data_IF_660390203052
#
_entry.id   IF_660390203052
#
_cell.length_a   1.000
_cell.length_b   1.000
_cell.length_c   1.000
_cell.angle_alpha   90.00
_cell.angle_beta   90.00
_cell.angle_gamma   90.00
#
_symmetry.space_group_name_H-M   'P 1'
#
loop_
_entity.id
_entity.type
_entity.pdbx_description
1 polymer ?
#
# COMPACT_ATOMS: atom_id res chain seq x y z
N UNK A 1 -5.45 -15.12 -20.90
CA UNK A 1 -5.52 -13.98 -19.86
C UNK A 1 -5.28 -12.15 -20.18
N UNK A 2 -6.32 -11.68 -20.88
CA UNK A 2 -5.65 -9.77 -20.90
C UNK A 2 -4.66 -9.64 -19.51
N UNK A 3 -4.37 -8.64 -19.61
CA UNK A 3 -3.30 -7.92 -19.01
C UNK A 3 -3.32 -6.53 -18.57
N UNK A 4 -3.79 -5.90 -17.83
CA UNK A 4 -3.84 -4.30 -17.68
C UNK A 4 -2.46 -4.46 -17.08
N UNK A 5 -1.96 -2.83 -17.91
CA UNK A 5 -0.46 -2.26 -17.16
C UNK A 5 -1.03 -0.86 -16.64
N UNK A 6 -0.09 -0.65 -15.35
CA UNK A 6 -0.60 0.28 -14.63
C UNK A 6 1.06 1.21 -14.75
N UNK A 7 0.27 2.64 -15.18
CA UNK A 7 1.30 3.64 -14.95
C UNK A 7 1.72 4.14 -16.29
N UNK A 8 0.75 3.60 -17.16
CA UNK A 8 0.91 3.74 -18.92
C UNK A 8 -0.01 4.57 -19.15
N UNK A 9 -1.27 4.31 -18.57
CA UNK A 9 -2.38 5.29 -18.60
C UNK A 9 -3.26 5.72 -17.45
N UNK A 10 -4.09 6.27 -17.60
CA UNK A 10 -4.95 6.45 -16.27
C UNK A 10 -5.90 5.28 -16.45
N UNK A 11 -5.99 4.95 -14.96
CA UNK A 11 -6.55 3.21 -14.92
C UNK A 11 -8.38 3.95 -14.98
N UNK A 12 -9.34 3.07 -16.11
CA UNK A 12 -10.49 3.23 -16.16
C UNK A 12 -11.35 2.17 -15.36
N UNK A 13 -12.48 2.69 -14.72
CA UNK A 13 -13.36 2.27 -14.47
C UNK A 13 -13.94 0.66 -14.85
N UNK A 14 -13.73 1.00 -15.65
CA UNK A 14 -13.99 -0.46 -16.67
C UNK A 14 -12.90 -1.26 -16.60
N UNK A 15 -11.90 -0.91 -16.51
CA UNK A 15 -10.58 -1.55 -16.36
C UNK A 15 -10.38 -2.26 -15.28
N UNK A 16 -10.48 -1.52 -13.78
CA UNK A 16 -11.18 -2.03 -12.89
C UNK A 16 -12.06 -2.66 -12.56
N UNK A 17 -13.43 -2.91 -12.72
CA UNK A 17 -14.29 -3.61 -13.31
C UNK A 17 -13.84 -5.16 -13.74
N UNK A 18 -13.47 -5.19 -14.72
CA UNK A 18 -12.74 -6.19 -15.45
C UNK A 18 -11.75 -7.33 -14.50
N UNK A 19 -10.60 -6.24 -13.51
CA UNK A 19 -9.32 -6.78 -13.37
C UNK A 19 -10.31 -7.60 -11.95
N UNK A 20 -11.41 -7.07 -11.39
CA UNK A 20 -12.07 -7.52 -9.74
C UNK A 20 -12.83 -8.51 -10.08
N UNK A 21 -13.51 -8.53 -11.21
CA UNK A 21 -14.97 -9.51 -11.99
C UNK A 21 -14.12 -10.68 -12.64
N UNK A 22 -13.47 -10.15 -13.36
CA UNK A 22 -13.01 -11.33 -14.38
C UNK A 22 -11.47 -11.99 -13.73
N UNK A 23 -11.35 -12.43 -15.17
CA UNK A 23 -10.17 -13.32 -15.10
C UNK A 23 -8.67 -12.45 -15.82
N UNK A 24 -8.51 -11.45 -15.44
CA UNK A 24 -7.69 -10.57 -15.96
C UNK A 24 -6.54 -9.91 -14.87
N UNK A 25 -5.35 -10.55 -15.34
CA UNK A 25 -4.21 -9.83 -14.53
C UNK A 25 -4.17 -8.76 -14.63
N UNK A 26 -3.30 -8.35 -13.54
CA UNK A 26 -2.02 -6.77 -13.84
C UNK A 26 -0.53 -6.74 -13.38
N UNK A 27 -0.41 -6.02 -14.25
CA UNK A 27 1.18 -5.68 -14.05
C UNK A 27 1.83 -4.06 -13.97
N UNK A 28 2.98 -3.96 -13.22
CA UNK A 28 3.44 -2.73 -13.92
C UNK A 28 3.94 -2.29 -14.75
N UNK A 29 3.73 -1.24 -16.03
CA UNK A 29 4.59 -0.96 -16.70
C UNK A 29 6.35 -0.57 -16.55
N UNK A 30 6.90 -0.57 -17.37
CA UNK A 30 8.55 -0.61 -16.98
C UNK A 30 8.48 1.38 -16.53
N UNK A 31 7.77 2.04 -17.31
CA UNK A 31 7.69 3.44 -16.78
C UNK A 31 6.90 3.47 -15.50
N UNK A 32 6.12 2.81 -14.47
CA UNK A 32 5.93 2.79 -13.29
C UNK A 32 7.50 2.18 -12.38
N UNK A 33 7.72 1.47 -13.00
CA UNK A 33 8.94 1.05 -12.06
C UNK A 33 9.78 1.83 -12.09
N UNK A 34 10.66 2.52 -13.30
CA UNK A 34 10.96 3.11 -13.22
C UNK A 34 10.92 5.24 -12.22
N UNK A 35 9.36 5.36 -12.07
CA UNK A 35 9.33 6.05 -11.24
C UNK A 35 8.53 6.06 -9.76
N UNK A 36 8.89 4.14 -9.66
CA UNK A 36 9.20 4.13 -8.45
C UNK A 36 10.01 3.70 -7.94
N UNK A 37 11.00 3.68 -8.83
CA UNK A 37 12.53 3.23 -8.49
C UNK A 37 12.84 4.43 -7.92
N UNK A 38 12.81 5.36 -8.81
CA UNK A 38 13.37 7.08 -8.40
C UNK A 38 12.84 7.70 -7.08
N UNK A 39 11.64 7.42 -6.94
CA UNK A 39 10.84 8.02 -5.78
C UNK A 39 11.20 6.91 -4.56
N UNK A 40 12.20 5.92 -4.58
CA UNK A 40 12.81 5.14 -3.09
C UNK A 40 14.26 5.78 -3.14
N UNK A 41 14.40 6.10 -4.42
CA UNK A 41 16.01 6.47 -3.99
C UNK A 41 16.05 8.26 -3.21
N UNK A 42 14.94 8.96 -3.09
CA UNK A 42 14.35 9.85 -2.60
C UNK A 42 14.29 9.57 -0.89
N UNK A 43 13.56 8.25 -0.79
CA UNK A 43 13.55 7.95 0.91
C UNK A 43 15.03 7.76 1.27
N UNK A 44 15.90 6.75 0.69
CA UNK A 44 16.77 6.01 1.16
C UNK A 44 17.90 7.71 1.21
N UNK A 45 17.98 8.30 0.13
CA UNK A 45 18.53 9.78 0.79
C UNK A 45 18.42 10.42 2.14
N UNK A 46 17.32 10.71 1.70
CA UNK A 46 16.78 11.48 3.30
C UNK A 46 16.85 10.34 4.72
N UNK A 47 16.83 9.15 4.75
CA UNK A 47 17.33 8.38 5.46
C UNK A 47 18.88 8.36 6.09
N UNK A 48 19.66 8.71 4.87
CA UNK A 48 21.10 8.68 4.72
C UNK A 48 21.62 10.13 5.22
N UNK A 49 21.08 10.91 4.84
CA UNK A 49 21.01 12.43 5.25
C UNK A 49 20.52 13.04 6.75
N UNK A 50 19.83 11.99 7.06
CA UNK A 50 19.35 12.04 8.76
C UNK A 50 18.45 13.60 8.65
N UNK A 51 17.29 13.45 7.37
CA UNK A 51 16.42 14.64 7.23
C UNK A 51 15.57 14.01 8.30
N UNK A 52 14.66 15.02 8.62
CA UNK A 52 13.43 14.91 9.80
C UNK A 52 12.20 14.94 8.34
N UNK A 53 11.85 13.68 8.76
CA UNK A 53 10.46 13.26 7.53
C UNK A 53 9.51 12.50 8.33
N UNK A 54 8.32 13.12 8.11
CA UNK A 54 7.44 12.16 8.75
C UNK A 54 7.09 11.07 8.79
N UNK A 55 6.75 10.17 9.40
CA UNK A 55 7.12 8.67 9.25
C UNK A 55 7.99 7.95 8.54
N UNK A 56 9.00 8.48 8.21
CA UNK A 56 10.79 7.93 8.02
C UNK A 56 11.40 7.73 9.15
N UNK A 57 11.80 8.87 9.70
CA UNK A 57 12.61 9.29 10.91
C UNK A 57 11.63 9.85 12.41
N UNK A 58 10.43 10.40 12.26
CA UNK A 58 9.87 10.67 13.24
C UNK A 58 8.31 9.80 13.43
N UNK A 59 8.12 9.60 14.42
CA UNK A 59 6.60 9.13 14.66
C UNK A 59 5.56 9.72 14.26
N UNK A 60 4.40 9.12 14.76
CA UNK A 60 3.30 9.03 14.01
C UNK A 60 1.91 10.16 14.65
N UNK A 61 1.29 11.28 14.12
CA UNK A 61 0.00 11.83 14.39
C UNK A 61 0.74 12.67 15.63
N UNK A 62 0.52 12.48 16.80
CA UNK A 62 0.83 12.94 18.54
C UNK A 62 2.51 13.33 18.23
N UNK A 63 3.02 11.38 17.80
CA UNK A 63 4.45 11.48 17.94
C UNK A 63 5.43 12.24 17.10
N UNK A 64 4.92 13.03 16.06
CA UNK A 64 5.41 13.74 15.04
C UNK A 64 6.91 13.97 15.36
N UNK A 65 6.77 14.52 16.24
CA UNK A 65 7.61 15.59 16.90
C UNK A 65 8.92 14.59 17.33
N UNK A 66 8.89 13.35 17.36
CA UNK A 66 9.89 12.14 18.52
C UNK A 66 10.49 12.04 16.88
N UNK A 67 11.46 12.26 17.19
CA UNK A 67 12.72 11.33 16.46
C UNK A 67 13.23 9.74 16.95
N UNK A 68 12.96 9.16 15.43
CA UNK A 68 13.73 7.92 15.61
C UNK A 68 14.72 7.53 15.33
N UNK A 69 15.25 6.07 15.49
CA UNK A 69 16.79 5.91 14.95
C UNK A 69 16.65 5.18 13.99
N UNK A 70 17.53 4.96 13.11
CA UNK A 70 17.67 4.16 11.77
C UNK A 70 17.38 2.51 12.24
N UNK A 71 17.87 2.28 13.77
CA UNK A 71 17.17 0.93 14.20
C UNK A 71 16.11 0.28 15.13
N UNK A 72 15.83 1.23 15.39
CA UNK A 72 13.96 1.53 15.43
C UNK A 72 12.65 1.29 14.30
N UNK A 73 13.40 1.92 13.12
CA UNK A 73 12.78 2.25 11.86
C UNK A 73 11.76 0.94 11.93
N UNK A 74 12.66 -0.37 11.54
CA UNK A 74 11.59 -1.39 11.03
C UNK A 74 10.52 -2.23 12.15
N UNK A 75 10.84 -2.00 13.00
CA UNK A 75 10.09 -1.85 14.22
C UNK A 75 8.99 -1.18 14.94
N UNK A 76 9.12 0.16 14.23
CA UNK A 76 8.01 1.13 14.26
C UNK A 76 7.20 1.08 13.32
N UNK A 77 7.82 0.79 11.46
CA UNK A 77 6.88 0.11 10.62
C UNK A 77 5.72 -0.81 10.71
N UNK A 78 6.15 -2.21 11.41
CA UNK A 78 5.74 -3.38 12.00
C UNK A 78 4.56 -2.89 12.81
N UNK A 79 5.01 -1.91 14.01
CA UNK A 79 4.00 -1.61 15.16
C UNK A 79 3.05 -0.68 14.37
N UNK A 80 3.35 0.17 13.85
CA UNK A 80 2.10 1.05 13.11
C UNK A 80 1.16 -0.07 12.34
N UNK A 81 1.48 -1.18 11.23
CA UNK A 81 0.26 -1.72 10.82
C UNK A 81 0.08 -2.92 11.90
N UNK A 82 -0.27 -3.37 12.69
CA UNK A 82 -0.13 -3.85 14.11
C UNK A 82 -1.43 -2.81 14.49
N UNK A 83 -0.92 -1.92 15.06
CA UNK A 83 -1.57 -1.23 16.05
C UNK A 83 -3.10 -0.12 15.25
N UNK A 84 -2.71 -0.34 14.01
CA UNK A 84 -3.45 0.52 12.78
C UNK A 84 -4.73 -0.68 12.43
N UNK A 85 -4.94 -1.85 12.70
CA UNK A 85 -5.21 -2.38 12.35
C UNK A 85 -6.35 -3.44 13.24
N UNK A 86 -7.14 -1.99 13.95
CA UNK A 86 -8.24 -2.18 14.62
C UNK A 86 -9.80 -2.36 14.52
N UNK A 87 -9.57 -2.52 13.02
CA UNK A 87 -11.05 -2.65 12.52
C UNK A 87 -12.01 -3.34 13.32
N UNK A 88 -13.43 -3.37 12.74
CA UNK A 88 -14.44 -4.03 13.57
C UNK A 88 -15.76 -4.60 12.77
N UNK A 89 -16.62 -5.26 13.58
CA UNK A 89 -17.95 -5.29 12.22
C UNK A 89 -17.77 -6.98 11.23
N UNK A 90 -18.83 -6.71 10.18
CA UNK A 90 -18.32 -7.78 9.01
C UNK A 90 -17.61 -7.89 8.05
N UNK A 91 -16.89 -8.39 7.74
CA UNK A 91 -15.92 -8.22 6.43
C UNK A 91 -16.44 -7.48 5.13
N UNK A 92 -15.37 -6.60 4.80
CA UNK A 92 -16.04 -6.23 3.28
C UNK A 92 -16.08 -7.31 2.25
N UNK A 93 -17.28 -7.35 1.09
CA UNK A 93 -17.02 -7.99 0.38
C UNK A 93 -15.79 -8.11 -0.80
N UNK A 94 -15.57 -9.08 -1.01
CA UNK A 94 -13.96 -9.54 -1.74
C UNK A 94 -13.71 -8.57 -2.79
N UNK A 95 -14.89 -8.19 -3.93
CA UNK A 95 -14.90 -7.88 -4.73
C UNK A 95 -14.37 -6.32 -4.48
N UNK A 96 -14.70 -5.62 -3.46
CA UNK A 96 -14.47 -4.20 -2.46
C UNK A 96 -13.13 -4.69 -2.16
N UNK A 97 -12.28 -5.15 -1.47
CA UNK A 97 -11.46 -5.86 -1.25
C UNK A 97 -10.28 -5.73 -2.36
N UNK A 98 -10.59 -6.23 -3.16
CA UNK A 98 -9.91 -6.54 -4.06
C UNK A 98 -9.79 -5.28 -5.69
N UNK A 99 -10.25 -5.11 -5.15
CA UNK A 99 -10.81 -3.34 -5.89
C UNK A 99 -9.98 -2.24 -5.07
N UNK A 100 -10.35 -2.04 -3.69
CA UNK A 100 -9.40 -1.45 -2.84
C UNK A 100 -7.44 -2.11 -3.47
N UNK A 101 -7.39 -3.00 -3.16
CA UNK A 101 -6.01 -3.22 -3.56
C UNK A 101 -5.53 -2.81 -4.52
N UNK A 102 -6.73 -3.27 -5.99
CA UNK A 102 -5.85 -2.41 -7.40
C UNK A 102 -5.80 -0.93 -7.06
N UNK A 103 -6.62 0.00 -6.59
CA UNK A 103 -6.41 1.40 -6.39
C UNK A 103 -5.69 2.08 -5.63
N UNK A 104 -5.27 1.05 -4.68
CA UNK A 104 -3.71 1.03 -3.82
C UNK A 104 -2.53 1.31 -4.97
N UNK A 105 -2.52 0.09 -5.12
CA UNK A 105 -1.05 -0.40 -6.15
C UNK A 105 -1.13 0.77 -7.09
N UNK A 106 -2.19 1.02 -8.12
CA UNK A 106 -2.37 2.21 -8.76
C UNK A 106 -2.15 3.43 -8.57
N UNK A 107 -2.15 3.98 -7.24
CA UNK A 107 -1.94 5.30 -6.75
C UNK A 107 -0.62 5.05 -6.31
N UNK A 108 0.54 4.12 -5.97
CA UNK A 108 1.71 3.59 -5.78
C UNK A 108 2.43 4.04 -7.01
N UNK A 109 1.96 3.48 -7.90
CA UNK A 109 2.32 3.36 -9.88
C UNK A 109 3.13 4.33 -9.61
N UNK A 110 2.12 5.40 -9.25
CA UNK A 110 2.84 7.03 -10.12
C UNK A 110 4.16 7.92 -9.45
N UNK A 111 4.99 6.78 -7.73
CA UNK A 111 6.51 7.13 -8.18
C UNK A 111 6.14 8.30 -7.55
N UNK A 112 5.08 9.00 -6.68
CA UNK A 112 5.48 9.95 -5.12
C UNK A 112 5.26 9.38 -3.80
N UNK A 113 5.25 8.31 -3.85
CA UNK A 113 5.25 7.53 -2.07
C UNK A 113 6.42 6.55 -1.49
N UNK A 114 7.26 6.35 -2.42
CA UNK A 114 8.57 6.02 -1.99
C UNK A 114 9.02 4.77 -1.39
N UNK A 115 7.53 3.92 -1.41
CA UNK A 115 7.72 2.50 -1.29
C UNK A 115 8.60 1.57 -1.87
N UNK A 116 8.75 0.51 -1.25
CA UNK A 116 9.64 -0.93 -2.33
C UNK A 116 8.47 -1.21 -3.36
N UNK A 117 9.57 -1.10 -4.45
CA UNK A 117 9.10 -2.24 -5.61
C UNK A 117 8.49 -3.30 -5.37
N UNK A 118 9.42 -3.83 -4.89
CA UNK A 118 8.79 -5.20 -4.16
C UNK A 118 7.30 -5.81 -3.01
N UNK A 119 7.37 -4.53 -3.01
CA UNK A 119 5.95 -4.27 -1.85
C UNK A 119 4.63 -4.35 -3.08
N UNK A 120 4.84 -3.54 -3.93
CA UNK A 120 3.78 -2.91 -5.26
C UNK A 120 3.68 -4.52 -5.78
N UNK A 121 4.80 -5.07 -5.82
CA UNK A 121 4.88 -6.38 -7.14
C UNK A 121 4.62 -7.21 -6.07
N UNK A 122 4.50 -7.23 -4.58
CA UNK A 122 3.96 -8.68 -3.69
C UNK A 122 1.93 -8.11 -3.76
N UNK A 123 1.50 -7.51 -3.88
CA UNK A 123 0.24 -6.66 -3.93
C UNK A 123 -0.29 -7.23 -5.13
N UNK A 124 0.74 -6.87 -6.15
CA UNK A 124 0.56 -6.91 -7.66
C UNK A 124 -0.01 -9.01 -7.82
N UNK A 125 0.60 -9.47 -6.88
CA UNK A 125 0.96 -10.88 -6.86
C UNK A 125 -0.32 -11.47 -6.18
N UNK A 126 -0.62 -11.01 -5.03
CA UNK A 126 -2.01 -11.33 -4.07
C UNK A 126 -3.41 -11.26 -5.30
N UNK A 127 -3.04 -9.93 -5.95
CA UNK A 127 -4.43 -10.15 -6.89
C UNK A 127 -4.66 -10.86 -7.87
N UNK A 128 -3.38 -11.61 -8.52
CA UNK A 128 -3.37 -12.08 -9.66
C UNK A 128 -3.44 -13.42 -8.85
N UNK A 129 -3.16 -13.66 -7.92
CA UNK A 129 -3.38 -15.09 -7.36
C UNK A 129 -4.71 -15.11 -6.85
N UNK A 130 -5.67 -14.25 -6.62
CA UNK A 130 -6.52 -14.48 -5.89
C UNK A 130 -6.70 -13.88 -4.10
N UNK A 131 -5.62 -13.73 -3.78
CA UNK A 131 -4.89 -14.15 -2.14
C UNK A 131 -6.11 -12.42 -1.99
N UNK A 132 -7.11 -12.30 -1.11
CA UNK A 132 -7.67 -11.40 -0.54
C UNK A 132 -7.53 -11.39 0.75
N UNK A 133 -7.39 -10.32 1.49
CA UNK A 133 -7.14 -9.99 3.26
C UNK A 133 -8.92 -9.88 3.70
N UNK A 134 -8.95 -10.79 4.52
CA UNK A 134 -10.00 -10.09 5.39
C UNK A 134 -10.25 -8.56 6.06
N UNK A 135 -10.66 -7.92 5.59
CA UNK A 135 -10.96 -6.38 5.89
C UNK A 135 -12.26 -6.15 6.42
N UNK A 136 -12.44 -6.31 8.24
CA UNK A 136 -13.85 -5.43 8.85
C UNK A 136 -14.25 -4.24 8.27
N UNK A 137 -15.58 -3.59 7.81
CA UNK A 137 -16.16 -2.88 7.35
C UNK A 137 -16.14 -1.34 8.38
N UNK A 138 -15.45 -1.67 9.79
CA UNK A 138 -15.82 -0.36 9.89
C UNK A 138 -14.47 0.01 11.18
N UNK A 139 -14.07 1.37 11.46
CA UNK A 139 -12.85 1.52 12.39
C UNK A 139 -12.07 2.48 11.55
N UNK A 140 -12.16 2.93 10.52
CA UNK A 140 -11.60 4.17 9.54
C UNK A 140 -12.64 5.64 9.97
N UNK A 141 -12.11 6.67 9.83
CA UNK A 141 -12.78 7.98 9.92
C UNK A 141 -12.64 8.43 8.69
N UNK A 142 -12.05 8.32 7.40
CA UNK A 142 -11.77 8.95 6.57
C UNK A 142 -11.05 10.00 6.14
N UNK A 143 -10.87 10.55 7.50
CA UNK A 143 -10.01 12.14 7.28
C UNK A 143 -8.96 12.19 7.23
N UNK A 144 -8.00 11.12 7.42
CA UNK A 144 -6.50 11.25 6.89
C UNK A 144 -5.76 10.07 6.00
N UNK A 145 -7.39 9.54 5.32
CA UNK A 145 -7.02 8.53 4.39
C UNK A 145 -7.72 6.83 5.63
N UNK A 146 -7.47 6.10 4.59
CA UNK A 146 -8.09 4.42 4.95
C UNK A 146 -7.62 3.84 5.37
N UNK A 147 -7.02 4.52 6.57
CA UNK A 147 -5.35 3.35 7.52
C UNK A 147 -5.72 2.72 8.26
N UNK A 148 -7.33 2.00 8.56
CA UNK A 148 -7.47 0.90 9.04
C UNK A 148 -7.73 -0.03 7.97
N UNK A 149 -8.42 -0.19 6.98
CA UNK A 149 -8.64 -1.09 6.35
C UNK A 149 -7.16 -1.30 5.27
N UNK A 150 -6.37 -0.18 5.19
CA UNK A 150 -5.28 -0.57 4.96
C UNK A 150 -4.51 -1.03 5.25
N UNK A 151 -4.06 -0.90 6.34
CA UNK A 151 -3.38 -1.61 7.83
C UNK A 151 -3.53 -3.53 8.00
N UNK A 152 -5.04 -3.49 7.70
CA UNK A 152 -5.64 -5.05 7.37
C UNK A 152 -4.92 -5.53 6.27
N UNK A 153 -5.03 -4.69 5.16
CA UNK A 153 -4.49 -5.32 3.91
C UNK A 153 -3.19 -5.67 4.33
N UNK A 154 -1.94 -4.43 4.46
CA UNK A 154 -0.43 -4.83 4.99
C UNK A 154 0.00 -5.60 5.90
N UNK A 155 -1.06 -6.49 6.97
CA UNK A 155 -1.01 -7.65 7.84
C UNK A 155 -0.18 -8.53 7.42
N UNK A 156 -1.60 -8.63 5.63
CA UNK A 156 -1.31 -10.37 5.08
C UNK A 156 0.16 -9.89 4.15
N UNK A 157 0.68 -8.62 4.38
CA UNK A 157 1.90 -8.67 3.61
C UNK A 157 3.38 -9.32 4.67
N UNK A 158 3.16 -9.38 6.05
CA UNK A 158 3.71 -9.40 7.17
C UNK A 158 3.48 -11.06 7.65
N UNK A 159 2.61 -11.62 6.80
CA UNK A 159 2.21 -12.81 7.42
C UNK A 159 1.53 -12.98 8.75
N UNK A 160 0.71 -12.25 9.11
CA UNK A 160 0.19 -11.73 10.06
C UNK A 160 -1.55 -11.92 10.23
N UNK A 161 -2.03 -11.67 8.40
CA UNK A 161 -3.60 -11.69 8.82
C UNK A 161 -4.41 -12.64 7.61
#
# INVERSE_FOLDING_TARGET
>A
MSTILLGEAKLTIEELLTVVREDTSVALSEQAKEAVGRSREVVKKCVLDNKVVYGLTTGFGKFSDVTISEEDTLTLQENLIMSHACGVGEPLPDEVVKAMMLLRVNALSIGNSGISLSTIETLIEMINKGVIPVIPSKGSLGASGDLVPLAHMSLVLLGMG
#
